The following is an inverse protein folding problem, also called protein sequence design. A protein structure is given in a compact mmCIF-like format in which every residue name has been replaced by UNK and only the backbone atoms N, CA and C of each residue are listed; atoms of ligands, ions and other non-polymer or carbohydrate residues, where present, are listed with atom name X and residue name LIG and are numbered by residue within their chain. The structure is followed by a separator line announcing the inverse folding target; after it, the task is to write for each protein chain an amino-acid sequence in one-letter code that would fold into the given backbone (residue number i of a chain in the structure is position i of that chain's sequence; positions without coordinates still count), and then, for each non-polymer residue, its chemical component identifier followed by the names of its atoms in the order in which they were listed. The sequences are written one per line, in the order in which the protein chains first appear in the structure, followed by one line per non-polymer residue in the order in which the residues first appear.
data_IF_874809726651
#
_entry.id   IF_874809726651
#
_cell.length_a   1.000
_cell.length_b   1.000
_cell.length_c   1.000
_cell.angle_alpha   90.00
_cell.angle_beta   90.00
_cell.angle_gamma   90.00
#
_symmetry.space_group_name_H-M   'P 1'
#
loop_
_entity.id
_entity.type
_entity.pdbx_description
1 polymer ?
#
# COMPACT_ATOMS: atom_id res chain seq x y z
N UNK A 1 1.10 -3.03 -25.94
CA UNK A 1 1.98 -3.86 -25.10
C UNK A 1 1.44 -4.12 -23.14
N UNK A 2 1.55 -5.07 -23.12
CA UNK A 2 1.07 -5.45 -21.68
C UNK A 2 1.95 -5.44 -20.69
N UNK A 3 1.83 -4.57 -19.41
CA UNK A 3 2.62 -4.37 -18.44
C UNK A 3 3.77 -6.21 -17.94
N UNK A 4 3.05 -6.48 -18.51
CA UNK A 4 3.77 -8.19 -18.37
C UNK A 4 4.98 -8.22 -19.09
N UNK A 5 4.54 -8.17 -20.47
CA UNK A 5 5.60 -8.17 -21.60
C UNK A 5 7.05 -6.81 -21.24
N UNK A 6 6.46 -5.73 -20.92
CA UNK A 6 7.37 -4.85 -20.41
C UNK A 6 8.22 -5.22 -19.01
N UNK A 7 7.47 -5.21 -18.25
CA UNK A 7 8.59 -6.07 -17.32
C UNK A 7 9.53 -7.45 -17.64
N UNK A 8 8.68 -8.51 -18.23
CA UNK A 8 9.90 -9.46 -18.51
C UNK A 8 10.63 -9.04 -19.64
N UNK A 9 10.72 -7.82 -20.57
CA UNK A 9 11.45 -7.65 -20.92
C UNK A 9 12.99 -7.23 -20.26
N UNK A 10 12.20 -5.95 -19.62
CA UNK A 10 12.82 -5.42 -18.50
C UNK A 10 14.17 -6.39 -17.70
N UNK A 11 13.49 -7.23 -17.12
CA UNK A 11 14.10 -8.07 -16.34
C UNK A 11 14.84 -9.43 -17.31
N UNK A 12 14.44 -9.47 -18.21
CA UNK A 12 15.67 -10.07 -19.20
C UNK A 12 16.81 -9.62 -20.06
N UNK A 13 16.34 -7.49 -20.27
CA UNK A 13 17.69 -7.03 -20.58
C UNK A 13 18.46 -6.91 -19.75
N UNK A 14 18.27 -6.66 -18.45
CA UNK A 14 18.95 -6.78 -17.12
C UNK A 14 19.49 -7.92 -17.43
N UNK A 15 18.79 -9.06 -16.69
CA UNK A 15 19.84 -10.53 -17.25
C UNK A 15 21.44 -10.81 -18.28
N UNK A 16 20.70 -10.10 -19.70
CA UNK A 16 21.15 -9.98 -20.71
C UNK A 16 22.50 -9.34 -20.37
N UNK A 17 22.47 -8.04 -20.17
CA UNK A 17 23.29 -7.18 -19.93
C UNK A 17 24.52 -7.88 -18.79
N UNK A 18 23.85 -8.24 -17.75
CA UNK A 18 24.94 -8.85 -16.33
C UNK A 18 25.40 -10.20 -17.34
N UNK A 19 24.85 -11.35 -17.84
CA UNK A 19 25.16 -12.42 -18.20
C UNK A 19 26.34 -11.99 -19.48
N UNK A 20 26.22 -11.14 -20.41
CA UNK A 20 27.25 -10.72 -21.43
C UNK A 20 28.64 -10.07 -20.56
N UNK A 21 28.26 -9.15 -19.67
CA UNK A 21 29.44 -8.77 -18.91
C UNK A 21 30.32 -9.56 -18.18
N UNK A 22 29.38 -10.17 -17.85
CA UNK A 22 30.31 -11.88 -16.89
C UNK A 22 30.84 -12.66 -17.79
N UNK A 23 30.15 -13.07 -18.67
CA UNK A 23 30.67 -14.06 -20.17
C UNK A 23 31.96 -13.51 -20.58
N UNK A 24 32.00 -12.09 -21.03
CA UNK A 24 33.49 -11.48 -21.40
C UNK A 24 34.34 -11.42 -20.83
N UNK A 25 34.13 -10.98 -19.30
CA UNK A 25 35.07 -11.09 -18.80
C UNK A 25 35.82 -11.88 -18.25
N UNK A 26 34.93 -12.83 -17.93
CA UNK A 26 35.19 -14.13 -17.72
C UNK A 26 36.45 -15.15 -19.21
N UNK A 27 35.89 -14.87 -20.32
CA UNK A 27 37.03 -15.09 -21.36
C UNK A 27 37.88 -14.48 -21.42
N UNK A 28 37.85 -13.30 -21.49
CA UNK A 28 38.98 -12.17 -21.59
C UNK A 28 40.08 -12.78 -20.38
N UNK A 29 39.65 -13.06 -18.78
CA UNK A 29 40.45 -13.40 -17.72
C UNK A 29 41.26 -14.34 -18.48
N UNK A 30 40.35 -15.36 -18.50
CA UNK A 30 41.11 -16.93 -18.90
C UNK A 30 41.86 -17.04 -20.44
N UNK A 31 41.95 -16.53 -21.20
CA UNK A 31 42.66 -15.91 -22.29
C UNK A 31 43.93 -15.26 -22.20
N UNK A 32 43.72 -14.05 -21.31
CA UNK A 32 45.33 -13.21 -20.44
C UNK A 32 45.90 -14.64 -19.88
N UNK A 33 45.20 -15.37 -18.95
CA UNK A 33 45.35 -16.15 -17.70
C UNK A 33 46.57 -17.41 -18.82
N UNK A 34 46.09 -17.73 -20.17
CA UNK A 34 46.57 -18.89 -20.89
C UNK A 34 47.62 -18.17 -21.65
N UNK A 35 47.99 -17.08 -22.19
CA UNK A 35 48.76 -16.49 -22.88
C UNK A 35 49.96 -16.23 -22.16
N UNK A 36 49.47 -15.41 -20.54
CA UNK A 36 50.70 -15.44 -20.11
C UNK A 36 51.56 -16.06 -19.40
N UNK A 37 51.08 -17.52 -18.99
CA UNK A 37 51.48 -19.03 -18.60
C UNK A 37 52.11 -19.53 -19.45
N UNK A 38 51.34 -19.32 -21.29
CA UNK A 38 52.33 -20.06 -22.39
C UNK A 38 53.89 -18.84 -22.66
N UNK A 39 53.83 -17.56 -22.25
CA UNK A 39 54.91 -16.63 -22.24
C UNK A 39 55.48 -17.25 -21.47
N UNK A 40 55.38 -17.13 -19.79
CA UNK A 40 56.04 -17.38 -18.86
C UNK A 40 56.76 -18.85 -19.03
N UNK A 41 56.02 -19.56 -19.71
CA UNK A 41 56.63 -21.40 -20.03
C UNK A 41 57.49 -21.13 -21.02
N UNK A 42 57.43 -20.12 -21.83
CA UNK A 42 58.63 -20.29 -23.33
C UNK A 42 59.88 -19.47 -22.85
N UNK A 43 59.07 -18.90 -21.79
CA UNK A 43 60.78 -18.09 -21.43
C UNK A 43 61.49 -18.99 -20.31
N UNK A 44 60.61 -19.55 -19.58
CA UNK A 44 61.45 -20.29 -18.45
C UNK A 44 62.43 -21.70 -19.48
N UNK A 45 61.88 -22.16 -20.81
CA UNK A 45 62.12 -23.33 -21.16
C UNK A 45 63.46 -22.58 -21.87
N UNK A 46 63.52 -21.60 -22.53
CA UNK A 46 64.29 -20.71 -23.63
C UNK A 46 65.68 -20.62 -22.40
N UNK A 47 65.66 -20.31 -20.91
CA UNK A 47 66.67 -19.93 -19.89
C UNK A 47 66.97 -21.37 -19.69
N UNK A 48 66.47 -22.34 -19.88
CA UNK A 48 67.26 -24.18 -19.26
C UNK A 48 67.94 -24.44 -20.69
N UNK A 49 67.17 -24.02 -21.78
CA UNK A 49 68.22 -24.63 -22.76
C UNK A 49 69.32 -23.59 -22.85
N UNK A 50 69.35 -22.43 -22.95
CA UNK A 50 70.66 -21.39 -22.58
C UNK A 50 71.56 -22.42 -21.49
N UNK A 51 70.65 -22.73 -20.32
CA UNK A 51 72.22 -23.45 -19.35
C UNK A 51 72.38 -24.88 -19.93
N UNK A 52 71.83 -25.34 -21.14
CA UNK A 52 72.51 -26.28 -21.38
C UNK A 52 71.40 -27.53 -21.17
N UNK A 53 70.30 -27.52 -20.58
CA UNK A 53 69.39 -28.54 -20.23
C UNK A 53 68.53 -28.91 -21.72
N UNK A 54 69.16 -29.62 -23.07
CA UNK A 54 68.41 -29.62 -23.86
C UNK A 54 67.56 -31.18 -23.92
N UNK A 55 67.62 -31.58 -22.97
CA UNK A 55 66.57 -32.60 -22.43
C UNK A 55 65.18 -32.07 -22.34
N UNK A 56 65.08 -30.90 -22.26
CA UNK A 56 63.47 -30.06 -21.66
C UNK A 56 62.84 -30.19 -22.91
N UNK A 57 63.67 -30.23 -24.00
CA UNK A 57 63.11 -30.74 -25.80
C UNK A 57 62.47 -32.47 -25.70
N UNK A 58 63.35 -33.35 -24.71
CA UNK A 58 62.75 -34.59 -25.13
C UNK A 58 61.71 -34.84 -25.09
N UNK A 59 61.19 -36.14 -26.00
CA UNK A 59 59.84 -36.72 -25.38
C UNK A 59 59.62 -36.83 -24.25
N UNK A 60 57.83 -36.22 -23.70
CA UNK A 60 57.90 -36.97 -22.25
C UNK A 60 57.23 -38.26 -22.48
N UNK A 61 57.72 -39.67 -21.84
CA UNK A 61 57.56 -40.86 -22.43
C UNK A 61 56.16 -41.51 -21.15
N UNK A 62 55.27 -39.95 -20.58
CA UNK A 62 54.07 -40.17 -19.96
C UNK A 62 52.72 -39.33 -20.64
N UNK A 63 53.16 -38.58 -22.03
CA UNK A 63 52.02 -38.43 -22.42
C UNK A 63 51.11 -38.79 -23.52
N UNK A 64 50.17 -39.95 -23.47
CA UNK A 64 49.48 -40.41 -24.36
C UNK A 64 47.98 -40.32 -23.54
N UNK A 65 47.28 -38.90 -23.77
CA UNK A 65 45.72 -38.97 -23.39
C UNK A 65 44.90 -39.75 -23.97
N UNK A 66 43.93 -40.11 -23.40
CA UNK A 66 43.09 -41.40 -23.79
C UNK A 66 42.27 -41.01 -25.35
N UNK A 67 42.59 -39.66 -25.81
CA UNK A 67 42.26 -39.27 -27.41
C UNK A 67 42.69 -38.90 -27.87
N UNK A 68 43.12 -39.77 -29.11
CA UNK A 68 44.32 -40.47 -29.68
C UNK A 68 43.70 -38.95 -30.94
N UNK A 69 44.55 -38.07 -31.29
CA UNK A 69 44.76 -37.48 -32.25
C UNK A 69 45.97 -37.49 -32.60
N UNK A 70 46.31 -37.54 -33.73
CA UNK A 70 47.67 -37.40 -34.42
C UNK A 70 48.71 -36.09 -33.79
N UNK A 71 48.08 -35.46 -33.17
CA UNK A 71 48.60 -34.34 -32.78
C UNK A 71 49.28 -33.78 -31.31
N UNK A 72 48.80 -34.97 -30.18
CA UNK A 72 49.90 -35.88 -29.50
C UNK A 72 50.68 -36.08 -29.33
N UNK A 73 52.04 -35.30 -30.35
CA UNK A 73 53.44 -35.79 -30.08
C UNK A 73 54.02 -35.39 -28.78
N UNK A 74 54.57 -36.43 -28.24
CA UNK A 74 55.61 -36.44 -27.27
C UNK A 74 56.16 -34.83 -26.48
N UNK A 75 56.52 -34.20 -27.24
CA UNK A 75 56.86 -32.53 -27.62
C UNK A 75 56.30 -31.60 -27.77
N UNK A 76 55.44 -30.79 -26.99
CA UNK A 76 54.46 -29.71 -27.39
C UNK A 76 55.13 -28.82 -28.07
N UNK A 77 56.55 -28.35 -27.94
CA UNK A 77 57.28 -27.18 -27.96
C UNK A 77 58.20 -27.70 -29.35
N UNK A 78 58.78 -26.54 -30.10
CA UNK A 78 60.04 -26.92 -31.29
C UNK A 78 60.88 -25.83 -31.10
N UNK A 79 62.09 -26.12 -31.31
CA UNK A 79 63.51 -24.65 -30.96
C UNK A 79 63.97 -25.06 -32.25
N UNK A 80 64.46 -23.95 -32.32
CA UNK A 80 65.75 -23.75 -33.18
C UNK A 80 66.67 -22.25 -32.54
N UNK A 81 67.91 -22.62 -33.36
CA UNK A 81 69.00 -21.58 -33.29
C UNK A 81 68.73 -20.73 -34.77
N UNK A 82 69.05 -19.54 -34.11
CA UNK A 82 69.78 -18.53 -35.13
C UNK A 82 70.53 -18.21 -35.61
N UNK A 83 71.49 -18.38 -36.17
CA UNK A 83 72.83 -17.71 -36.16
C UNK A 83 72.98 -16.19 -36.62
N UNK A 84 74.38 -15.99 -36.28
CA UNK A 84 74.42 -14.19 -36.58
C UNK A 84 73.82 -13.52 -38.14
N UNK A 85 74.56 -14.74 -39.26
CA UNK A 85 74.16 -14.42 -39.81
C UNK A 85 72.51 -14.91 -41.12
N UNK A 86 71.98 -15.45 -40.09
CA UNK A 86 70.51 -15.24 -40.37
C UNK A 86 70.02 -16.69 -40.81
N UNK A 87 70.97 -17.66 -40.70
CA UNK A 87 70.76 -18.88 -40.77
C UNK A 87 69.80 -19.94 -39.74
N UNK A 88 68.54 -20.26 -39.74
CA UNK A 88 68.19 -21.00 -38.46
C UNK A 88 68.96 -22.77 -38.87
N UNK A 89 68.78 -23.01 -37.74
CA UNK A 89 69.25 -24.94 -37.77
C UNK A 89 67.81 -24.87 -35.95
N UNK A 90 67.34 -25.91 -36.90
CA UNK A 90 66.35 -27.19 -36.01
C UNK A 90 67.36 -27.76 -34.51
N UNK A 91 67.10 -27.48 -33.22
CA UNK A 91 68.18 -28.07 -32.64
C UNK A 91 67.05 -28.81 -31.04
N UNK A 92 65.40 -29.10 -31.63
CA UNK A 92 64.76 -30.25 -30.75
C UNK A 92 63.57 -29.93 -31.13
N UNK A 93 62.28 -30.96 -30.47
CA UNK A 93 60.74 -30.39 -30.61
C UNK A 93 60.46 -31.10 -31.31
N UNK A 94 59.01 -31.28 -32.15
CA UNK A 94 57.98 -31.27 -33.03
C UNK A 94 59.05 -32.00 -34.41
N UNK A 95 58.53 -33.10 -35.13
CA UNK A 95 59.67 -33.30 -36.13
C UNK A 95 58.80 -32.66 -37.36
N UNK A 96 59.89 -32.05 -38.54
CA UNK A 96 59.70 -31.46 -39.55
C UNK A 96 58.84 -30.08 -39.23
N UNK A 97 58.88 -29.35 -38.27
CA UNK A 97 58.35 -27.96 -37.95
C UNK A 97 59.40 -26.85 -38.11
N UNK A 98 59.39 -26.10 -39.09
CA UNK A 98 60.11 -24.94 -38.72
C UNK A 98 60.02 -23.65 -38.28
N UNK A 99 59.95 -22.69 -37.95
CA UNK A 99 59.65 -21.81 -37.76
C UNK A 99 60.23 -20.46 -39.05
N UNK A 100 59.51 -19.84 -40.06
CA UNK A 100 60.23 -18.49 -40.63
C UNK A 100 60.59 -17.83 -39.91
N UNK A 101 61.65 -17.24 -40.36
CA UNK A 101 62.01 -16.25 -39.73
C UNK A 101 61.80 -14.53 -40.23
N UNK A 102 61.55 -14.10 -39.18
CA UNK A 102 60.89 -12.31 -40.06
C UNK A 102 62.07 -11.42 -39.86
N UNK A 103 61.82 -9.95 -39.75
CA UNK A 103 63.13 -8.83 -39.38
C UNK A 103 63.41 -9.21 -38.24
N UNK A 104 62.14 -9.43 -37.20
CA UNK A 104 62.50 -9.16 -35.90
C UNK A 104 64.05 -10.32 -35.09
N UNK A 105 63.36 -11.19 -35.77
CA UNK A 105 64.60 -12.46 -35.79
C UNK A 105 65.34 -12.82 -35.77
N UNK A 106 65.67 -11.51 -36.92
CA UNK A 106 67.10 -12.02 -37.33
C UNK A 106 68.06 -10.64 -36.88
N UNK A 107 67.30 -9.57 -36.50
CA UNK A 107 67.88 -8.15 -35.73
C UNK A 107 68.28 -9.04 -33.96
N UNK A 108 67.25 -9.89 -33.60
CA UNK A 108 67.73 -10.30 -32.25
C UNK A 108 68.86 -10.91 -32.56
N UNK A 109 69.14 -12.07 -33.75
CA UNK A 109 70.07 -12.73 -33.76
C UNK A 109 71.34 -12.27 -34.02
N UNK A 110 71.67 -11.03 -34.59
CA UNK A 110 72.54 -10.51 -34.98
C UNK A 110 73.08 -8.78 -34.33
N UNK A 111 72.51 -8.70 -33.47
CA UNK A 111 72.49 -7.11 -32.77
C UNK A 111 72.04 -7.24 -31.08
N UNK A 112 71.09 -8.48 -31.32
CA UNK A 112 69.96 -8.51 -29.43
C UNK A 112 71.23 -8.12 -28.18
N UNK A 113 71.04 -7.49 -27.29
CA UNK A 113 71.94 -8.03 -25.96
C UNK A 113 71.40 -9.68 -25.31
N UNK A 114 72.02 -10.23 -24.64
CA UNK A 114 71.64 -11.14 -23.97
C UNK A 114 70.21 -11.01 -22.96
N UNK A 115 69.49 -11.83 -23.42
CA UNK A 115 67.85 -11.58 -22.26
C UNK A 115 66.96 -10.35 -23.73
N UNK A 116 67.23 -9.93 -24.69
CA UNK A 116 66.64 -9.39 -25.05
C UNK A 116 65.42 -10.57 -26.03
N UNK A 117 63.75 -10.39 -25.82
CA UNK A 117 63.76 -11.39 -26.48
C UNK A 117 61.84 -10.64 -27.21
N UNK A 118 61.55 -11.16 -28.44
CA UNK A 118 60.27 -10.97 -28.81
C UNK A 118 59.12 -12.43 -28.82
N UNK A 119 58.08 -12.08 -28.49
CA UNK A 119 57.22 -13.41 -29.34
C UNK A 119 56.15 -12.53 -30.22
N UNK A 120 55.93 -13.60 -30.85
CA UNK A 120 54.79 -13.70 -31.84
C UNK A 120 54.44 -15.08 -32.36
N UNK A 121 53.02 -14.57 -32.59
CA UNK A 121 51.92 -15.42 -33.14
C UNK A 121 52.15 -16.25 -34.17
N UNK A 122 51.93 -17.39 -34.61
CA UNK A 122 52.25 -18.01 -35.93
C UNK A 122 51.69 -19.00 -36.81
N UNK A 123 51.01 -18.99 -38.27
CA UNK A 123 50.49 -20.36 -37.85
C UNK A 123 51.81 -21.06 -39.32
N UNK A 124 51.85 -22.50 -38.59
CA UNK A 124 52.85 -23.84 -39.35
C UNK A 124 51.97 -24.70 -40.10
N UNK A 125 51.58 -24.95 -41.38
CA UNK A 125 50.81 -26.03 -41.83
C UNK A 125 49.52 -25.63 -41.45
N UNK A 126 49.03 -26.76 -40.52
CA UNK A 126 47.94 -26.73 -39.90
C UNK A 126 47.60 -26.00 -38.45
N UNK A 127 48.78 -25.92 -37.30
CA UNK A 127 48.63 -26.02 -36.58
C UNK A 127 49.38 -24.20 -36.02
N UNK A 128 48.60 -23.55 -34.61
CA UNK A 128 48.94 -22.72 -34.65
C UNK A 128 50.11 -22.42 -33.39
N UNK A 129 50.94 -21.66 -33.68
CA UNK A 129 52.05 -21.41 -32.31
C UNK A 129 52.49 -20.16 -31.58
N UNK A 130 52.52 -20.17 -30.40
CA UNK A 130 53.44 -19.36 -29.80
C UNK A 130 54.48 -19.29 -29.68
N UNK A 131 55.07 -18.16 -30.41
CA UNK A 131 56.75 -18.19 -30.09
C UNK A 131 57.74 -17.22 -29.70
N UNK A 132 58.91 -17.61 -28.81
CA UNK A 132 59.60 -16.53 -28.94
C UNK A 132 60.99 -16.61 -29.00
N UNK A 133 61.60 -15.52 -29.31
CA UNK A 133 62.62 -15.39 -29.98
C UNK A 133 63.56 -14.87 -29.06
N UNK A 134 64.82 -15.39 -28.26
CA UNK A 134 65.83 -14.65 -27.25
C UNK A 134 66.92 -14.61 -27.96
N UNK A 135 67.65 -13.69 -28.11
CA UNK A 135 68.88 -13.18 -28.26
C UNK A 135 69.72 -13.69 -27.02
N UNK A 136 70.92 -14.50 -27.75
CA UNK A 136 71.88 -15.06 -26.85
C UNK A 136 73.06 -14.13 -26.15
N UNK A 137 73.24 -13.00 -26.83
CA UNK A 137 74.18 -11.55 -27.54
C UNK A 137 75.58 -12.17 -27.48
N UNK A 138 76.56 -11.44 -27.54
CA UNK A 138 77.89 -11.33 -27.39
C UNK A 138 77.99 -11.46 -29.15
N UNK A 139 77.28 -12.05 -30.48
CA UNK A 139 77.63 -12.68 -31.68
C UNK A 139 76.81 -13.93 -31.55
N UNK A 140 76.36 -14.49 -30.74
CA UNK A 140 76.57 -15.91 -30.55
C UNK A 140 75.00 -16.61 -31.34
N UNK A 141 74.26 -15.67 -31.92
CA UNK A 141 72.40 -15.40 -32.39
C UNK A 141 72.07 -15.39 -30.96
N UNK A 142 70.62 -15.83 -32.11
CA UNK A 142 69.18 -16.04 -31.12
C UNK A 142 68.91 -17.86 -30.82
N UNK A 143 67.97 -17.96 -29.76
CA UNK A 143 67.39 -19.10 -29.74
C UNK A 143 65.93 -18.87 -29.79
N UNK A 144 64.81 -19.70 -30.76
CA UNK A 144 63.62 -19.30 -31.14
C UNK A 144 62.90 -20.68 -30.63
N UNK A 145 61.97 -20.53 -29.66
CA UNK A 145 61.38 -21.78 -29.15
C UNK A 145 59.69 -21.46 -29.74
N UNK A 146 58.58 -22.32 -29.93
CA UNK A 146 57.59 -22.16 -30.19
C UNK A 146 56.82 -23.49 -29.82
N UNK A 147 55.29 -22.86 -29.03
CA UNK A 147 54.94 -24.02 -28.49
C UNK A 147 53.63 -24.10 -29.13
N UNK A 148 53.03 -25.26 -29.42
CA UNK A 148 51.57 -25.40 -30.20
C UNK A 148 50.42 -24.70 -29.04
N UNK A 149 49.70 -24.08 -29.61
CA UNK A 149 48.44 -23.44 -29.01
C UNK A 149 47.24 -23.94 -29.31
N UNK A 150 46.74 -24.61 -30.17
CA UNK A 150 45.74 -25.57 -30.43
C UNK A 150 44.72 -25.95 -29.33
N UNK A 151 45.80 -26.79 -28.41
CA UNK A 151 44.78 -27.29 -27.16
C UNK A 151 44.89 -25.90 -26.04
N UNK A 152 44.93 -24.99 -25.97
CA UNK A 152 44.43 -23.70 -25.26
C UNK A 152 43.41 -22.94 -25.95
N UNK A 153 43.30 -22.97 -27.25
CA UNK A 153 42.31 -22.62 -28.10
C UNK A 153 41.15 -23.63 -28.47
N UNK A 154 41.11 -24.76 -28.25
CA UNK A 154 40.08 -25.92 -28.02
C UNK A 154 39.77 -25.64 -26.38
N UNK A 155 40.84 -25.13 -25.54
CA UNK A 155 40.08 -25.11 -24.29
C UNK A 155 38.76 -23.29 -24.04
N UNK A 156 39.82 -22.62 -24.61
CA UNK A 156 38.56 -21.64 -24.85
C UNK A 156 37.56 -21.27 -25.66
N UNK A 157 37.47 -22.14 -26.62
CA UNK A 157 36.49 -22.53 -27.17
C UNK A 157 35.52 -23.24 -26.38
N UNK A 158 35.45 -24.25 -25.93
CA UNK A 158 34.84 -25.14 -25.02
C UNK A 158 34.25 -24.24 -24.37
N UNK A 159 35.07 -23.79 -23.19
CA UNK A 159 34.60 -22.51 -22.17
C UNK A 159 33.43 -21.17 -23.06
N UNK A 160 34.12 -20.78 -24.37
CA UNK A 160 33.13 -19.89 -24.59
C UNK A 160 31.59 -20.55 -25.01
N UNK A 161 31.90 -21.78 -25.51
CA UNK A 161 30.65 -22.60 -25.69
C UNK A 161 29.62 -22.78 -24.49
N UNK A 162 30.09 -23.21 -23.36
CA UNK A 162 29.67 -23.33 -21.82
C UNK A 162 29.02 -22.27 -21.17
N UNK A 163 29.79 -20.79 -21.62
CA UNK A 163 29.51 -19.41 -21.27
C UNK A 163 28.26 -19.58 -21.48
N UNK A 164 28.33 -19.25 -23.33
CA UNK A 164 26.93 -19.15 -23.92
C UNK A 164 25.72 -19.95 -23.34
N UNK A 165 25.97 -21.07 -23.46
CA UNK A 165 24.65 -22.51 -22.82
C UNK A 165 24.30 -21.57 -21.31
N UNK A 166 24.81 -21.44 -20.61
CA UNK A 166 24.86 -20.78 -19.32
C UNK A 166 24.32 -19.42 -19.81
N UNK A 167 24.42 -18.80 -20.09
CA UNK A 167 24.16 -17.12 -20.23
C UNK A 167 22.44 -17.53 -20.70
N UNK A 168 22.59 -18.30 -21.99
CA UNK A 168 20.94 -18.41 -22.13
C UNK A 168 19.90 -18.85 -21.84
N UNK A 169 20.49 -19.93 -21.09
CA UNK A 169 19.67 -20.72 -19.27
C UNK A 169 19.54 -19.89 -18.47
N UNK A 170 20.49 -18.65 -18.26
CA UNK A 170 20.01 -17.28 -17.20
C UNK A 170 19.30 -16.38 -18.02
N UNK A 171 19.49 -15.95 -18.84
CA UNK A 171 18.12 -15.23 -19.45
C UNK A 171 16.98 -15.69 -19.69
N UNK A 172 16.35 -16.79 -20.36
CA UNK A 172 15.29 -17.46 -20.10
C UNK A 172 14.73 -17.76 -18.61
N UNK A 173 15.41 -18.04 -17.65
CA UNK A 173 15.14 -17.98 -16.29
C UNK A 173 14.74 -16.83 -16.10
N UNK A 174 15.66 -15.81 -16.07
CA UNK A 174 15.19 -14.13 -15.61
C UNK A 174 13.93 -13.56 -16.22
N UNK A 175 13.73 -13.93 -17.57
CA UNK A 175 12.45 -13.58 -18.62
C UNK A 175 11.50 -14.62 -17.98
N UNK A 176 11.27 -15.68 -17.70
CA UNK A 176 10.12 -16.63 -16.80
C UNK A 176 9.71 -16.06 -15.77
N UNK A 177 10.96 -15.59 -14.56
CA UNK A 177 10.89 -14.60 -13.33
C UNK A 177 9.81 -13.77 -13.82
N UNK A 178 10.59 -12.55 -14.75
CA UNK A 178 10.16 -11.20 -14.52
C UNK A 178 8.60 -11.71 -14.69
N UNK A 179 8.07 -12.64 -16.13
CA UNK A 179 6.58 -13.09 -16.50
C UNK A 179 5.98 -13.64 -15.55
N UNK A 180 5.91 -14.46 -14.59
CA UNK A 180 5.67 -14.34 -13.28
C UNK A 180 5.30 -13.53 -12.08
N UNK A 181 6.07 -12.42 -11.99
CA UNK A 181 6.24 -11.66 -11.24
C UNK A 181 5.05 -10.82 -11.61
N UNK A 182 5.07 -10.33 -13.03
CA UNK A 182 4.40 -9.41 -13.87
C UNK A 182 2.91 -9.59 -13.63
N UNK A 183 2.76 -11.41 -13.97
CA UNK A 183 1.47 -12.03 -13.67
C UNK A 183 0.70 -11.92 -12.81
N UNK A 184 0.95 -12.44 -11.47
CA UNK A 184 0.59 -11.95 -10.15
C UNK A 184 0.39 -10.88 -9.77
N UNK A 185 1.04 -9.84 -9.82
CA UNK A 185 0.60 -8.18 -9.35
C UNK A 185 -0.12 -7.30 -10.30
N UNK A 186 -0.25 -8.14 -11.78
CA UNK A 186 -0.95 -7.56 -12.90
C UNK A 186 -2.88 -8.03 -12.52
N UNK A 187 -2.88 -9.46 -11.97
CA UNK A 187 -3.75 -10.14 -11.72
C UNK A 187 -4.76 -9.27 -10.40
N UNK A 188 -3.85 -9.27 -9.55
CA UNK A 188 -4.66 -8.60 -8.41
C UNK A 188 -4.94 -7.36 -8.68
N UNK A 189 -4.57 -6.26 -9.45
CA UNK A 189 -4.84 -4.71 -9.40
C UNK A 189 -6.13 -5.54 -10.64
N UNK A 190 -6.14 -5.84 -11.52
CA UNK A 190 -7.23 -6.10 -12.96
C UNK A 190 -8.75 -6.08 -11.79
N UNK A 191 -8.45 -7.31 -10.91
CA UNK A 191 -9.49 -7.51 -10.22
C UNK A 191 -9.79 -6.23 -9.22
N UNK A 192 -8.96 -5.71 -8.55
CA UNK A 192 -8.95 -4.32 -7.55
C UNK A 192 -9.61 -3.10 -8.94
N UNK A 193 -9.40 -3.19 -10.47
CA UNK A 193 -9.91 -2.45 -10.89
C UNK A 193 -11.62 -2.65 -11.47
N UNK A 194 -11.72 -4.19 -11.39
CA UNK A 194 -13.11 -4.99 -11.74
C UNK A 194 -14.03 -4.35 -10.54
N UNK A 195 -13.36 -4.80 -9.19
CA UNK A 195 -14.31 -3.94 -8.08
C UNK A 195 -14.64 -2.35 -8.16
N UNK A 196 -13.75 -1.41 -8.59
CA UNK A 196 -13.99 -0.18 -8.67
C UNK A 196 -15.00 0.15 -9.72
N UNK A 197 -14.64 -0.50 -10.84
CA UNK A 197 -15.78 -0.61 -12.04
C UNK A 197 -17.12 -0.93 -11.89
N UNK A 198 -17.67 -1.83 -11.24
CA UNK A 198 -18.82 -2.61 -10.51
C UNK A 198 -19.17 -0.94 -9.55
N UNK A 199 -18.55 -0.85 -8.48
CA UNK A 199 -19.14 0.46 -7.93
C UNK A 199 -19.49 1.41 -8.56
N UNK A 200 -18.71 1.93 -9.54
CA UNK A 200 -18.93 3.09 -10.20
C UNK A 200 -19.99 2.85 -11.12
N UNK A 201 -20.28 2.00 -11.73
CA UNK A 201 -22.09 0.84 -12.16
C UNK A 201 -22.95 0.88 -11.01
N UNK A 202 -22.85 1.29 -9.54
CA UNK A 202 -23.70 1.60 -8.67
C UNK A 202 -24.31 0.26 -7.81
N UNK A 203 -23.43 -0.33 -8.06
CA UNK A 203 -23.27 -1.69 -7.37
C UNK A 203 -22.12 -2.21 -6.36
N UNK A 204 -23.04 -1.99 -5.26
CA UNK A 204 -22.12 -1.94 -3.83
C UNK A 204 -21.97 -3.67 -3.54
N UNK A 205 -20.92 -4.00 -4.04
CA UNK A 205 -20.40 -4.95 -3.96
C UNK A 205 -19.57 -5.60 -2.78
N UNK A 206 -20.76 -6.43 -1.91
CA UNK A 206 -20.48 -6.73 -0.82
C UNK A 206 -19.04 -8.16 -0.72
N UNK A 207 -18.99 -8.58 -2.29
CA UNK A 207 -17.90 -8.99 -2.07
C UNK A 207 -16.46 -8.66 -2.01
N UNK A 208 -15.83 -8.85 -0.61
CA UNK A 208 -14.85 -8.63 -0.34
C UNK A 208 -13.58 -8.52 -1.48
N UNK A 209 -12.56 -7.65 -1.36
CA UNK A 209 -11.52 -7.49 -1.98
C UNK A 209 -11.01 -8.61 -1.38
N UNK A 210 -10.14 -9.12 -2.31
CA UNK A 210 -9.08 -10.38 -1.40
C UNK A 210 -7.71 -9.50 -1.08
N UNK A 211 -7.95 -9.23 0.41
CA UNK A 211 -6.98 -8.98 1.42
C UNK A 211 -6.07 -9.88 1.54
N UNK A 212 -4.62 -10.05 0.68
CA UNK A 212 -4.06 -11.19 0.74
C UNK A 212 -2.33 -10.14 0.35
N UNK A 213 -1.31 -10.15 0.81
CA UNK A 213 0.00 -9.75 1.00
C UNK A 213 0.48 -8.58 1.69
N UNK A 214 1.53 -8.79 2.09
CA UNK A 214 2.39 -7.94 3.04
C UNK A 214 3.41 -6.72 2.24
N UNK A 215 2.94 -6.90 0.60
CA UNK A 215 3.37 -5.95 0.16
C UNK A 215 2.33 -4.39 -0.30
N UNK A 216 2.99 -3.56 -0.96
CA UNK A 216 2.03 -2.57 -1.38
C UNK A 216 0.86 -2.82 -1.50
N UNK A 217 0.35 -3.51 -2.69
CA UNK A 217 -0.73 -3.90 -3.31
C UNK A 217 -1.46 -4.21 -2.16
N UNK A 218 -1.29 -5.23 -1.24
CA UNK A 218 -2.30 -5.90 -0.13
C UNK A 218 -2.89 -4.58 0.70
N UNK A 219 -1.47 -3.68 1.20
CA UNK A 219 -1.73 -2.31 1.75
C UNK A 219 -3.04 -1.97 0.96
N UNK A 220 -2.75 -1.48 -0.48
CA UNK A 220 -3.52 -0.81 -1.19
C UNK A 220 -5.17 -1.42 -1.47
N UNK A 221 -5.18 -2.61 -1.26
CA UNK A 221 -6.50 -3.48 -0.97
C UNK A 221 -7.24 -3.46 0.43
N UNK A 222 -6.48 -3.42 1.72
CA UNK A 222 -7.18 -3.46 2.65
C UNK A 222 -7.60 -1.57 2.87
N UNK A 223 -6.42 -0.88 2.62
CA UNK A 223 -7.61 0.27 2.69
C UNK A 223 -8.76 0.45 1.60
N UNK A 224 -8.63 0.23 0.57
CA UNK A 224 -9.94 0.13 -0.68
C UNK A 224 -10.91 -0.86 0.09
N UNK A 225 -11.20 -2.01 0.92
CA UNK A 225 -11.79 -2.32 1.76
C UNK A 225 -12.26 -2.18 2.43
N UNK A 226 -11.48 -1.11 3.39
CA UNK A 226 -12.13 -0.70 4.35
C UNK A 226 -12.96 0.58 3.67
N UNK A 227 -12.92 1.41 3.04
CA UNK A 227 -13.25 2.70 2.06
C UNK A 227 -15.10 2.02 1.87
N UNK A 228 -14.86 0.88 1.08
CA UNK A 228 -15.86 -0.12 0.31
C UNK A 228 -17.31 -0.20 1.62
N UNK A 229 -16.56 -0.72 2.68
CA UNK A 229 -17.36 -0.75 4.10
C UNK A 229 -17.98 0.18 4.00
N UNK A 230 -17.08 1.33 4.73
CA UNK A 230 -17.68 2.32 4.88
C UNK A 230 -18.67 3.54 4.13
N UNK A 231 -18.48 3.37 2.52
CA UNK A 231 -19.72 3.47 2.03
C UNK A 231 -20.66 2.92 2.11
N UNK A 232 -20.90 1.45 2.19
CA UNK A 232 -21.89 0.71 2.21
C UNK A 232 -22.90 0.78 3.32
N UNK A 233 -22.21 1.02 4.59
CA UNK A 233 -22.54 1.51 5.71
C UNK A 233 -23.42 2.22 5.76
N UNK A 234 -22.46 3.69 4.75
CA UNK A 234 -23.38 4.98 4.88
C UNK A 234 -24.37 4.98 3.71
N UNK A 235 -24.54 4.36 3.03
CA UNK A 235 -25.58 4.15 1.96
C UNK A 235 -26.71 3.21 2.53
N UNK A 236 -26.66 2.18 3.17
CA UNK A 236 -27.17 1.53 4.25
C UNK A 236 -28.12 2.54 5.09
N UNK A 237 -27.14 3.53 5.63
CA UNK A 237 -28.04 4.67 6.75
C UNK A 237 -28.73 5.60 6.15
N UNK A 238 -28.56 5.74 4.96
CA UNK A 238 -29.26 6.95 3.74
C UNK A 238 -30.71 6.04 3.56
N UNK A 239 -30.21 4.73 2.94
CA UNK A 239 -31.64 4.06 2.90
C UNK A 239 -32.44 3.81 3.77
N UNK A 240 -32.16 3.42 4.70
CA UNK A 240 -32.98 3.05 5.99
C UNK A 240 -33.46 4.79 6.72
N UNK A 241 -32.83 5.66 6.55
CA UNK A 241 -33.43 6.96 6.36
C UNK A 241 -34.68 7.91 5.83
N UNK A 242 -34.45 7.18 4.91
CA UNK A 242 -35.21 7.59 3.55
C UNK A 242 -37.10 6.46 3.73
N UNK A 243 -36.56 5.63 4.00
CA UNK A 243 -37.71 4.52 3.70
C UNK A 243 -38.13 5.10 5.57
N UNK A 244 -37.35 5.66 6.48
CA UNK A 244 -38.35 5.76 7.50
C UNK A 244 -38.67 6.70 8.17
N UNK A 245 -38.11 8.02 6.73
CA UNK A 245 -38.96 9.42 6.68
C UNK A 245 -40.54 9.20 5.76
N UNK A 246 -40.09 8.41 4.97
CA UNK A 246 -41.68 7.88 3.92
C UNK A 246 -42.70 7.67 5.03
N UNK A 247 -42.56 6.54 5.58
CA UNK A 247 -43.23 5.97 6.91
C UNK A 247 -43.81 6.95 7.35
N UNK A 248 -43.29 7.41 8.03
CA UNK A 248 -43.53 8.85 9.30
C UNK A 248 -44.42 10.18 8.71
N UNK A 249 -43.78 10.00 7.45
CA UNK A 249 -44.46 11.77 6.53
C UNK A 249 -46.00 11.28 6.08
N UNK A 250 -46.24 9.63 5.63
CA UNK A 250 -47.13 9.36 5.32
C UNK A 250 -48.15 9.80 6.24
N UNK A 251 -48.12 9.47 7.70
CA UNK A 251 -49.02 9.84 8.71
C UNK A 251 -50.15 10.86 8.64
N UNK A 252 -48.67 12.09 8.77
CA UNK A 252 -49.57 13.31 8.87
C UNK A 252 -50.42 14.04 8.07
N UNK A 253 -49.71 13.35 6.34
CA UNK A 253 -50.33 13.43 5.10
C UNK A 253 -51.70 13.10 4.83
N UNK A 254 -52.06 11.76 5.04
CA UNK A 254 -52.94 11.02 5.67
C UNK A 254 -54.17 12.12 6.20
N UNK A 255 -53.58 12.79 7.71
CA UNK A 255 -54.51 12.96 8.09
C UNK A 255 -54.96 14.22 7.77
N UNK A 256 -54.25 15.19 7.66
CA UNK A 256 -54.28 16.45 6.44
C UNK A 256 -55.34 16.31 5.46
N UNK A 257 -55.23 15.03 4.48
CA UNK A 257 -56.06 14.51 3.44
C UNK A 257 -57.36 14.55 3.84
N UNK A 258 -57.23 13.91 5.19
CA UNK A 258 -58.91 13.98 5.81
C UNK A 258 -59.19 14.86 6.24
N UNK A 259 -58.55 15.78 7.12
CA UNK A 259 -59.10 17.07 7.50
C UNK A 259 -59.59 17.82 5.82
N UNK A 260 -58.85 17.61 5.28
CA UNK A 260 -59.23 18.32 3.53
C UNK A 260 -60.48 17.97 3.41
N UNK A 261 -60.83 16.83 3.53
CA UNK A 261 -61.89 16.21 2.98
C UNK A 261 -63.25 16.79 3.80
N UNK A 262 -62.90 17.08 4.83
CA UNK A 262 -63.99 17.34 5.84
C UNK A 262 -64.16 18.75 5.50
N UNK A 263 -63.12 19.75 5.60
CA UNK A 263 -63.27 20.71 5.02
C UNK A 263 -63.58 21.43 3.99
N UNK A 264 -64.01 20.38 2.87
CA UNK A 264 -65.43 20.24 1.69
C UNK A 264 -66.91 20.43 1.64
N UNK A 265 -67.12 20.23 3.18
CA UNK A 265 -68.10 20.68 4.12
C UNK A 265 -68.32 21.06 5.26
N UNK A 266 -67.52 22.02 5.18
CA UNK A 266 -67.10 23.56 6.36
C UNK A 266 -68.63 23.80 7.13
N UNK A 267 -69.11 24.14 5.53
CA UNK A 267 -70.24 24.77 5.96
C UNK A 267 -71.62 24.26 6.49
N UNK A 268 -71.26 23.01 6.66
CA UNK A 268 -72.27 21.99 7.29
C UNK A 268 -72.38 21.53 8.83
N UNK A 269 -71.07 21.86 9.28
CA UNK A 269 -69.82 21.59 10.73
C UNK A 269 -70.47 22.56 11.34
N UNK A 270 -71.28 22.02 12.65
CA UNK A 270 -71.31 23.03 14.25
C UNK A 270 -69.80 23.87 14.21
N UNK A 271 -70.18 25.37 15.02
CA UNK A 271 -68.98 26.43 15.47
C UNK A 271 -67.84 25.51 15.82
N UNK A 272 -68.29 24.48 17.07
CA UNK A 272 -67.43 23.61 17.59
C UNK A 272 -66.59 22.58 16.72
N UNK A 273 -67.31 21.56 15.69
CA UNK A 273 -66.71 21.25 14.72
C UNK A 273 -65.96 21.93 13.82
N UNK A 274 -65.90 23.27 13.32
CA UNK A 274 -65.32 23.86 12.60
C UNK A 274 -63.50 24.07 13.35
N UNK A 275 -64.16 24.93 14.72
CA UNK A 275 -62.82 25.27 15.63
C UNK A 275 -61.71 23.92 15.74
N UNK A 276 -62.41 22.71 15.96
CA UNK A 276 -61.80 21.66 16.10
C UNK A 276 -61.06 20.84 14.98
N UNK A 277 -61.61 21.35 13.67
CA UNK A 277 -60.89 21.00 12.38
C UNK A 277 -59.72 22.07 12.13
N UNK A 278 -60.08 23.59 12.45
CA UNK A 278 -59.14 24.51 12.07
C UNK A 278 -57.72 23.92 13.40
N UNK A 279 -57.76 24.11 14.43
CA UNK A 279 -56.94 23.28 15.25
C UNK A 279 -56.50 22.03 14.87
N UNK A 280 -56.96 20.96 14.18
CA UNK A 280 -56.03 19.82 13.61
C UNK A 280 -55.26 20.07 12.62
N UNK A 281 -55.64 20.60 11.82
CA UNK A 281 -55.09 21.20 10.35
C UNK A 281 -53.18 22.04 10.82
N UNK A 282 -53.63 23.13 11.86
CA UNK A 282 -52.83 23.81 12.38
C UNK A 282 -52.16 22.70 13.00
N UNK A 283 -52.07 21.93 14.10
CA UNK A 283 -51.20 20.90 14.71
C UNK A 283 -50.62 20.23 13.54
N UNK A 284 -51.53 19.58 13.13
CA UNK A 284 -50.53 18.81 11.69
C UNK A 284 -49.50 18.98 10.98
N UNK A 285 -50.28 20.86 10.40
CA UNK A 285 -48.92 21.50 9.74
C UNK A 285 -47.43 21.52 10.59
N UNK A 286 -47.91 21.76 11.99
CA UNK A 286 -46.69 22.10 12.93
C UNK A 286 -45.59 20.89 12.96
N UNK A 287 -46.57 19.43 13.12
CA UNK A 287 -45.71 18.80 12.95
C UNK A 287 -45.19 18.38 12.02
N UNK A 288 -45.43 18.20 10.95
CA UNK A 288 -45.43 18.19 9.48
C UNK A 288 -43.30 19.09 9.76
N UNK A 289 -44.13 19.57 9.43
CA UNK A 289 -42.77 21.10 9.21
C UNK A 289 -41.71 20.41 10.67
N UNK A 290 -41.96 20.11 11.66
CA UNK A 290 -40.76 19.78 12.88
C UNK A 290 -40.23 18.56 11.99
N UNK A 291 -41.51 17.14 11.83
CA UNK A 291 -40.38 15.92 11.21
C UNK A 291 -39.70 16.47 9.82
N UNK A 292 -40.09 17.57 9.16
CA UNK A 292 -39.10 17.34 8.17
C UNK A 292 -37.92 18.36 8.76
N UNK A 293 -37.63 19.28 9.43
CA UNK A 293 -36.65 20.23 9.80
C UNK A 293 -35.79 19.13 10.55
N UNK A 294 -36.15 18.02 10.94
CA UNK A 294 -35.50 16.89 11.96
C UNK A 294 -35.12 15.90 11.20
N UNK A 295 -35.39 15.47 10.03
CA UNK A 295 -34.99 14.94 8.74
C UNK A 295 -33.71 15.61 8.11
N UNK A 296 -34.23 16.83 7.62
CA UNK A 296 -32.82 17.48 6.75
C UNK A 296 -31.76 17.48 7.52
N UNK A 297 -31.79 17.90 9.27
CA UNK A 297 -30.82 18.06 9.92
C UNK A 297 -29.96 16.32 9.72
N UNK A 298 -30.73 15.91 10.20
CA UNK A 298 -30.42 14.33 10.31
C UNK A 298 -29.49 13.76 9.31
N UNK A 299 -29.93 14.17 7.50
CA UNK A 299 -29.71 14.10 5.97
C UNK A 299 -28.46 14.81 6.15
N UNK A 300 -28.28 16.14 6.70
CA UNK A 300 -27.36 16.97 6.15
C UNK A 300 -26.29 17.15 7.15
N UNK A 301 -26.04 16.06 8.19
CA UNK A 301 -24.96 16.16 8.78
C UNK A 301 -24.82 17.49 9.56
N UNK A 302 -25.71 18.75 9.53
CA UNK A 302 -25.59 20.03 9.36
C UNK A 302 -24.34 20.64 10.42
N UNK A 303 -24.47 20.08 11.62
CA UNK A 303 -23.44 20.18 12.51
C UNK A 303 -22.18 19.31 12.49
N UNK A 304 -21.82 18.13 11.74
CA UNK A 304 -20.72 17.76 11.71
C UNK A 304 -19.74 18.60 11.33
N UNK A 305 -19.81 19.39 10.41
CA UNK A 305 -18.79 20.61 10.03
C UNK A 305 -18.94 22.06 11.06
N UNK A 306 -19.11 21.62 11.77
CA UNK A 306 -19.24 22.85 13.16
C UNK A 306 -17.59 22.12 13.55
N UNK A 307 -16.33 23.19 13.90
CA UNK A 307 -15.41 23.09 14.35
C UNK A 307 -15.29 22.49 16.01
N UNK A 308 -14.84 21.85 16.84
CA UNK A 308 -14.56 21.14 17.33
C UNK A 308 -13.63 22.39 18.81
N UNK A 309 -14.50 22.97 19.41
CA UNK A 309 -13.48 23.83 20.53
C UNK A 309 -13.51 23.81 22.29
N UNK A 310 -12.96 24.29 23.30
CA UNK A 310 -13.78 24.52 24.28
C UNK A 310 -15.19 24.78 24.34
N UNK A 311 -16.33 24.28 25.13
CA UNK A 311 -17.19 24.32 25.66
C UNK A 311 -17.75 24.04 27.08
N UNK A 312 -18.12 25.25 27.63
CA UNK A 312 -18.70 25.35 29.03
C UNK A 312 -20.21 24.53 28.92
N UNK A 313 -20.49 23.53 29.60
CA UNK A 313 -21.72 22.41 29.74
C UNK A 313 -22.79 23.57 30.49
N UNK A 314 -22.39 24.25 31.38
CA UNK A 314 -23.08 24.95 31.96
C UNK A 314 -23.69 25.87 31.08
N UNK A 315 -23.25 26.64 30.19
CA UNK A 315 -23.77 27.76 29.24
C UNK A 315 -24.23 27.17 28.38
N UNK A 316 -24.42 25.66 28.00
CA UNK A 316 -25.43 24.85 26.82
C UNK A 316 -26.48 24.98 28.03
N UNK A 317 -26.00 24.35 29.07
CA UNK A 317 -27.49 24.00 29.69
C UNK A 317 -28.38 25.03 29.83
N UNK A 318 -27.68 25.92 30.27
CA UNK A 318 -28.89 27.66 30.61
C UNK A 318 -29.66 28.26 29.08
N UNK A 319 -28.45 28.34 27.99
CA UNK A 319 -29.16 28.45 26.66
C UNK A 319 -30.62 27.74 26.21
N UNK A 320 -30.37 26.19 26.55
CA UNK A 320 -31.36 25.22 26.31
C UNK A 320 -32.29 25.15 26.91
N UNK A 321 -32.08 25.54 28.30
CA UNK A 321 -33.52 25.64 29.48
C UNK A 321 -34.07 26.98 29.25
N UNK A 322 -33.34 28.12 28.71
CA UNK A 322 -34.28 29.34 28.32
C UNK A 322 -35.30 29.49 27.37
N UNK A 323 -33.72 28.68 26.02
CA UNK A 323 -34.79 28.35 24.83
C UNK A 323 -36.41 27.56 25.27
N UNK A 324 -36.58 26.60 25.65
CA UNK A 324 -37.44 25.63 26.19
C UNK A 324 -38.39 26.37 26.72
N UNK A 325 -38.14 27.31 28.11
CA UNK A 325 -38.60 28.39 28.72
C UNK A 325 -39.93 29.21 28.35
N UNK A 326 -39.29 29.54 27.27
CA UNK A 326 -39.63 30.56 26.31
C UNK A 326 -40.94 29.86 25.08
N UNK A 327 -40.35 29.10 24.91
CA UNK A 327 -41.78 28.64 24.12
C UNK A 327 -42.87 27.57 24.29
N UNK A 328 -42.36 27.09 25.64
CA UNK A 328 -43.20 26.07 26.26
C UNK A 328 -44.05 26.67 27.87
N UNK A 329 -43.22 27.93 28.02
CA UNK A 329 -43.96 27.97 29.48
C UNK A 329 -43.27 27.50 30.38
N UNK A 330 -43.02 26.16 30.43
CA UNK A 330 -42.22 25.40 31.54
C UNK A 330 -41.21 25.75 32.30
N UNK A 331 -41.70 25.51 33.39
CA UNK A 331 -40.09 26.02 34.83
C UNK A 331 -39.29 25.06 34.45
N UNK A 332 -37.60 25.27 34.04
CA UNK A 332 -36.49 24.14 33.92
C UNK A 332 -35.79 24.97 34.63
N UNK A 333 -35.06 23.87 36.15
CA UNK A 333 -34.23 24.49 37.06
C UNK A 333 -32.88 23.81 36.50
N UNK A 334 -32.11 25.06 36.27
CA UNK A 334 -30.74 24.01 36.01
C UNK A 334 -29.61 23.81 37.27
N UNK A 335 -29.33 23.02 37.54
CA UNK A 335 -27.88 22.17 38.79
C UNK A 335 -26.81 22.40 37.51
N UNK A 336 -26.06 23.33 37.44
CA UNK A 336 -24.57 22.66 36.70
C UNK A 336 -23.64 23.03 37.32
N UNK A 337 -22.30 22.42 37.68
CA UNK A 337 -21.20 22.69 37.74
C UNK A 337 -20.34 23.26 36.11
N UNK A 338 -18.80 23.83 36.61
CA UNK A 338 -18.18 24.30 35.53
C UNK A 338 -17.39 23.46 34.98
N UNK A 339 -17.89 22.38 34.65
CA UNK A 339 -17.62 21.78 33.33
C UNK A 339 -17.32 21.89 31.86
N UNK A 340 -15.90 22.33 31.80
CA UNK A 340 -15.81 22.43 30.12
C UNK A 340 -15.22 20.95 29.68
N UNK A 341 -15.79 20.87 28.52
CA UNK A 341 -15.83 20.08 27.50
C UNK A 341 -15.13 20.71 25.51
N UNK A 342 -14.36 19.67 25.23
CA UNK A 342 -13.71 19.49 23.57
C UNK A 342 -14.84 19.49 22.69
N UNK A 343 -15.85 20.23 22.16
CA UNK A 343 -17.01 19.84 21.52
C UNK A 343 -17.44 20.80 20.70
N UNK A 344 -18.83 20.02 19.97
CA UNK A 344 -19.32 20.82 18.94
C UNK A 344 -20.44 21.96 19.69
N UNK A 345 -19.96 22.95 20.29
CA UNK A 345 -21.58 23.44 21.09
C UNK A 345 -22.82 23.96 20.59
N UNK A 346 -22.82 23.78 19.69
CA UNK A 346 -24.06 23.96 18.95
C UNK A 346 -24.99 22.20 18.96
N UNK A 347 -24.19 21.55 18.67
CA UNK A 347 -24.74 19.87 18.50
C UNK A 347 -24.78 20.06 20.08
N UNK A 348 -23.76 20.19 20.59
CA UNK A 348 -24.30 19.77 22.54
C UNK A 348 -26.06 20.54 22.91
N UNK A 349 -25.92 21.76 22.40
CA UNK A 349 -26.82 22.94 22.75
C UNK A 349 -28.42 21.69 22.18
N UNK A 350 -28.63 21.71 21.02
CA UNK A 350 -29.22 20.54 20.24
C UNK A 350 -29.90 19.78 21.13
N UNK A 351 -28.62 18.67 21.44
CA UNK A 351 -29.12 17.48 22.28
C UNK A 351 -30.20 17.72 23.40
N UNK A 352 -29.20 18.62 24.30
CA UNK A 352 -29.85 19.03 25.53
C UNK A 352 -31.36 19.89 25.13
N UNK A 353 -31.20 20.22 24.41
CA UNK A 353 -32.82 21.02 23.81
C UNK A 353 -33.60 20.51 23.38
N UNK A 354 -33.21 18.96 22.91
CA UNK A 354 -34.09 17.68 22.58
C UNK A 354 -34.57 17.00 24.24
N UNK A 355 -33.82 16.86 24.88
CA UNK A 355 -33.93 16.06 26.08
C UNK A 355 -35.10 16.79 26.78
N UNK A 356 -35.08 18.38 27.01
CA UNK A 356 -35.78 18.98 27.68
C UNK A 356 -36.95 19.16 27.09
N UNK A 357 -37.35 19.33 25.52
CA UNK A 357 -38.73 19.07 24.72
C UNK A 357 -39.04 17.53 24.90
N UNK A 358 -38.53 16.85 25.16
CA UNK A 358 -38.88 15.49 25.87
C UNK A 358 -39.64 15.19 26.80
N UNK A 359 -38.71 15.99 27.73
CA UNK A 359 -40.08 16.04 29.18
C UNK A 359 -40.52 16.88 29.42
N UNK A 360 -41.21 18.10 28.68
CA UNK A 360 -41.97 19.03 28.62
C UNK A 360 -43.45 18.11 28.07
N UNK A 361 -42.79 17.51 26.36
CA UNK A 361 -44.13 16.64 26.14
C UNK A 361 -44.72 15.68 26.69
N UNK A 362 -43.80 14.87 27.70
CA UNK A 362 -44.41 13.68 28.65
C UNK A 362 -44.83 14.31 29.91
N UNK A 363 -44.14 15.15 30.48
CA UNK A 363 -44.93 15.81 31.43
C UNK A 363 -45.64 17.63 31.57
N UNK A 364 -46.54 17.38 30.32
CA UNK A 364 -47.38 18.25 30.17
C UNK A 364 -48.72 19.00 30.62
N UNK A 365 -48.73 18.09 32.13
CA UNK A 365 -49.49 18.60 33.04
C UNK A 365 -48.38 18.53 34.42
N UNK A 366 -47.60 18.30 34.30
CA UNK A 366 -47.32 18.45 35.61
C UNK A 366 -47.21 20.30 36.34
N UNK A 367 -47.05 20.19 37.20
CA UNK A 367 -46.60 21.40 38.19
C UNK A 367 -45.20 21.66 38.66
N UNK A 368 -44.50 20.75 38.60
CA UNK A 368 -42.96 20.65 39.15
C UNK A 368 -41.93 21.54 38.18
N UNK A 369 -40.85 21.63 38.70
CA UNK A 369 -40.32 22.28 37.58
C UNK A 369 -39.65 20.94 36.85
N UNK A 370 -38.97 20.78 36.05
CA UNK A 370 -37.88 19.92 35.13
C UNK A 370 -36.78 19.98 35.24
N UNK A 371 -36.38 19.16 35.61
CA UNK A 371 -34.71 19.45 36.44
C UNK A 371 -33.89 19.41 35.72
N UNK A 372 -32.74 19.90 35.52
CA UNK A 372 -31.27 19.60 34.67
C UNK A 372 -30.19 19.67 34.93
N UNK A 373 -29.26 18.56 35.33
CA UNK A 373 -28.11 18.87 36.35
C UNK A 373 -26.82 18.37 34.95
N UNK A 374 -26.19 19.04 34.91
CA UNK A 374 -24.94 18.75 34.61
C UNK A 374 -23.99 18.89 35.60
N UNK A 375 -22.93 17.36 35.69
CA UNK A 375 -21.86 17.04 36.12
C UNK A 375 -20.79 16.55 35.77
N UNK A 376 -19.60 16.87 35.69
CA UNK A 376 -18.45 15.86 35.14
C UNK A 376 -18.82 15.15 33.35
N UNK A 377 -19.27 16.32 32.57
CA UNK A 377 -19.56 15.57 31.28
C UNK A 377 -20.62 15.00 31.21
N UNK A 378 -21.52 14.58 32.29
CA UNK A 378 -22.51 14.06 32.23
C UNK A 378 -23.97 14.70 32.22
N UNK A 379 -24.72 14.86 31.23
CA UNK A 379 -26.07 16.01 31.46
C UNK A 379 -27.45 15.04 31.75
N UNK A 380 -28.21 14.85 32.65
CA UNK A 380 -29.62 14.45 32.72
C UNK A 380 -30.72 15.50 32.82
N UNK A 381 -31.51 15.21 32.12
CA UNK A 381 -33.13 15.54 32.71
C UNK A 381 -33.98 14.72 32.84
N UNK A 382 -34.47 15.71 34.38
CA UNK A 382 -35.20 14.68 34.98
C UNK A 382 -37.00 15.13 34.82
N UNK A 383 -37.81 14.49 34.61
CA UNK A 383 -39.24 14.83 34.64
C UNK A 383 -40.40 14.55 35.69
N UNK A 384 -41.55 14.36 35.93
CA UNK A 384 -42.65 13.88 36.64
C UNK A 384 -43.19 12.90 35.74
N UNK A 385 -42.83 12.81 34.46
CA UNK A 385 -44.18 11.88 33.81
C UNK A 385 -43.91 10.81 33.53
N UNK A 386 -45.01 9.99 33.14
CA UNK A 386 -45.29 8.53 33.01
C UNK A 386 -44.00 7.77 33.42
N UNK A 387 -42.71 8.05 32.68
CA UNK A 387 -41.73 7.19 32.81
C UNK A 387 -41.52 6.53 31.74
N UNK A 388 -40.44 5.67 31.43
CA UNK A 388 -40.55 4.96 30.15
C UNK A 388 -40.26 3.20 31.02
N UNK A 389 -41.44 2.68 30.09
CA UNK A 389 -41.68 1.05 30.26
C UNK A 389 -40.35 0.32 30.17
N UNK A 390 -40.30 -0.66 30.82
CA UNK A 390 -38.95 -1.05 31.14
C UNK A 390 -38.31 -2.07 29.53
N UNK A 391 -39.43 -2.32 28.86
CA UNK A 391 -39.51 -3.17 27.42
C UNK A 391 -38.75 -1.98 26.39
N UNK A 392 -38.77 -0.82 26.31
CA UNK A 392 -38.56 0.24 25.49
C UNK A 392 -37.15 1.32 26.10
N UNK A 393 -36.81 1.12 27.12
CA UNK A 393 -35.71 1.31 27.91
C UNK A 393 -34.31 1.50 27.02
N UNK A 394 -34.15 -0.18 26.55
CA UNK A 394 -32.93 -0.22 25.33
C UNK A 394 -32.81 0.06 23.86
N UNK A 395 -34.57 0.95 23.70
CA UNK A 395 -34.85 1.44 22.17
C UNK A 395 -35.13 2.45 22.11
N UNK A 396 -35.68 3.35 23.37
CA UNK A 396 -36.12 4.72 23.51
C UNK A 396 -34.89 6.00 22.50
N UNK A 397 -33.97 4.94 22.44
CA UNK A 397 -32.91 6.02 21.22
C UNK A 397 -32.50 5.61 20.08
N UNK A 398 -32.99 4.56 19.50
CA UNK A 398 -33.66 4.06 18.42
C UNK A 398 -34.59 5.44 17.43
N UNK A 399 -33.98 5.82 16.24
CA UNK A 399 -34.71 6.37 15.15
C UNK A 399 -35.57 6.25 14.81
N UNK A 400 -36.85 6.68 15.42
CA UNK A 400 -38.23 6.55 15.08
C UNK A 400 -39.02 5.77 16.15
N UNK A 401 -38.33 5.17 17.04
CA UNK A 401 -38.96 4.41 18.31
C UNK A 401 -39.89 5.08 18.59
N UNK A 402 -41.52 5.05 19.04
CA UNK A 402 -41.99 5.43 20.31
C UNK A 402 -42.65 4.21 21.08
N UNK A 403 -42.48 4.10 22.37
CA UNK A 403 -43.48 3.61 22.78
C UNK A 403 -44.80 3.47 23.10
N UNK A 404 -45.82 2.38 22.77
CA UNK A 404 -47.16 2.14 22.67
C UNK A 404 -47.75 3.18 22.85
N UNK A 405 -47.61 3.90 24.43
CA UNK A 405 -48.57 4.78 25.47
C UNK A 405 -48.40 6.15 24.68
N UNK A 406 -46.96 6.27 24.18
CA UNK A 406 -46.64 7.75 23.59
C UNK A 406 -46.93 8.17 22.14
N UNK A 407 -47.68 6.83 21.20
CA UNK A 407 -48.17 6.74 20.26
C UNK A 407 -49.42 8.17 19.96
N UNK A 408 -50.50 8.65 20.49
CA UNK A 408 -51.28 9.21 20.82
C UNK A 408 -50.28 11.09 21.23
N UNK A 409 -49.31 11.10 21.49
CA UNK A 409 -48.88 12.57 21.66
C UNK A 409 -48.26 12.81 20.67
N UNK A 410 -47.93 13.95 19.85
CA UNK A 410 -47.41 14.42 18.76
C UNK A 410 -46.26 14.39 19.02
N UNK A 411 -45.25 13.90 18.06
CA UNK A 411 -43.49 13.60 17.43
C UNK A 411 -43.10 12.16 17.26
N UNK A 412 -41.81 12.81 16.26
CA UNK A 412 -41.34 12.01 15.23
C UNK A 412 -40.55 10.65 16.00
N UNK A 413 -40.10 11.26 17.43
CA UNK A 413 -39.09 9.58 17.52
C UNK A 413 -38.22 10.24 16.93
N UNK A 414 -37.28 11.10 16.76
CA UNK A 414 -36.00 11.63 16.18
C UNK A 414 -34.99 11.95 17.29
N UNK A 415 -36.09 12.67 18.12
CA UNK A 415 -35.32 13.40 19.47
C UNK A 415 -34.12 12.98 19.88
N UNK A 416 -34.66 11.89 20.91
CA UNK A 416 -33.41 11.06 21.58
C UNK A 416 -32.35 10.65 20.39
N UNK A 417 -32.55 9.89 19.20
CA UNK A 417 -31.80 9.56 18.08
C UNK A 417 -30.45 10.81 18.29
N UNK A 418 -30.95 11.63 17.89
CA UNK A 418 -30.28 12.49 17.95
C UNK A 418 -29.39 13.32 19.12
N UNK A 419 -29.69 12.84 20.12
CA UNK A 419 -29.07 12.66 21.71
C UNK A 419 -27.97 11.85 21.22
N UNK A 420 -28.64 10.69 21.15
CA UNK A 420 -27.28 9.12 21.20
C UNK A 420 -26.78 9.61 19.84
N UNK A 421 -27.09 10.33 18.74
CA UNK A 421 -25.73 10.75 17.84
C UNK A 421 -24.57 11.54 17.91
N UNK A 422 -24.79 12.29 19.26
CA UNK A 422 -24.25 13.44 19.70
C UNK A 422 -23.46 13.03 20.70
N UNK A 423 -24.39 12.12 21.20
CA UNK A 423 -23.09 11.55 22.75
C UNK A 423 -22.14 10.67 22.14
N UNK A 424 -22.07 9.68 20.93
CA UNK A 424 -21.01 9.37 20.21
C UNK A 424 -20.67 10.04 19.69
N UNK A 425 -21.10 11.08 19.34
CA UNK A 425 -19.75 12.16 18.47
C UNK A 425 -19.17 12.79 19.53
N UNK A 426 -19.35 12.61 20.66
CA UNK A 426 -18.30 12.87 21.79
C UNK A 426 -17.69 11.86 22.51
N UNK A 427 -17.59 11.01 22.05
CA UNK A 427 -17.08 9.47 22.61
C UNK A 427 -17.44 9.17 24.02
N UNK A 428 -18.88 9.86 24.14
CA UNK A 428 -19.77 9.08 25.15
C UNK A 428 -20.83 8.64 24.91
N UNK A 429 -21.82 8.05 25.57
CA UNK A 429 -23.05 7.36 25.96
C UNK A 429 -24.09 8.10 26.46
N UNK A 430 -25.76 7.43 26.13
CA UNK A 430 -26.80 7.45 26.67
C UNK A 430 -27.60 6.80 27.14
N UNK A 431 -28.13 7.25 28.08
CA UNK A 431 -29.15 6.65 29.47
C UNK A 431 -30.24 6.74 29.17
N UNK A 432 -31.58 6.04 30.08
CA UNK A 432 -32.33 6.29 30.60
C UNK A 432 -32.70 5.47 31.55
N UNK A 433 -33.31 6.02 32.57
CA UNK A 433 -33.62 5.25 34.31
C UNK A 433 -34.76 6.16 34.77
N UNK A 434 -36.01 4.90 35.26
CA UNK A 434 -36.87 5.52 36.20
C UNK A 434 -36.39 6.34 37.15
N UNK A 435 -37.06 7.72 37.39
CA UNK A 435 -36.79 8.36 38.25
C UNK A 435 -37.54 8.01 40.23
N UNK A 436 -36.45 8.34 40.88
CA UNK A 436 -37.11 8.04 42.33
C UNK A 436 -38.18 9.09 43.07
N UNK A 437 -40.07 8.38 43.08
CA UNK A 437 -40.72 9.54 43.71
C UNK A 437 -41.25 9.36 41.80
N UNK A 438 -41.20 8.83 40.90
CA UNK A 438 -42.16 9.00 39.73
C UNK A 438 -41.20 9.59 38.24
N UNK A 439 -41.60 9.80 37.53
CA UNK A 439 -40.67 10.27 35.85
C UNK A 439 -39.77 8.90 35.52
N UNK A 440 -39.33 9.89 34.78
CA UNK A 440 -38.09 9.63 33.44
C UNK A 440 -36.51 10.61 34.10
N UNK A 441 -35.55 9.62 34.10
CA UNK A 441 -34.08 10.43 34.28
C UNK A 441 -33.31 9.81 33.07
N UNK A 442 -33.15 10.86 31.82
CA UNK A 442 -33.06 10.75 30.33
C UNK A 442 -32.27 11.86 30.22
N UNK A 443 -30.83 11.02 29.60
CA UNK A 443 -29.29 11.95 29.46
C UNK A 443 -28.16 10.90 29.02
N UNK A 444 -27.26 11.98 28.62
CA UNK A 444 -26.46 11.56 28.17
C UNK A 444 -24.56 12.11 28.77
N UNK A 445 -23.62 11.24 28.58
CA UNK A 445 -22.24 11.74 29.15
C UNK A 445 -21.78 11.96 27.38
N UNK A 446 -20.29 12.88 28.06
CA UNK A 446 -19.15 12.85 27.33
C UNK A 446 -18.25 12.29 27.35
N UNK A 447 -17.37 11.95 26.47
CA UNK A 447 -15.72 11.17 26.79
C UNK A 447 -15.16 11.55 27.80
N UNK A 448 -14.46 11.01 28.57
CA UNK A 448 -13.77 11.41 29.32
C UNK A 448 -12.68 11.80 29.10
N UNK A 449 -11.92 11.83 27.85
CA UNK A 449 -10.95 12.32 27.33
C UNK A 449 -11.10 13.69 26.44
N UNK A 450 -12.70 14.07 26.70
CA UNK A 450 -12.86 15.87 26.33
C UNK A 450 -12.79 16.47 27.27
N UNK A 451 -13.09 15.53 28.28
CA UNK A 451 -13.21 16.68 30.11
C UNK A 451 -12.10 17.64 30.01
N UNK A 452 -11.93 19.33 29.85
CA UNK A 452 -11.07 19.94 29.87
C UNK A 452 -10.72 20.46 31.33
N UNK A 453 -9.57 20.18 31.82
CA UNK A 453 -9.18 20.05 33.26
C UNK A 453 -10.05 21.67 33.57
N UNK A 454 -10.26 22.29 34.94
CA UNK A 454 -10.68 22.79 35.64
C UNK A 454 -9.68 24.37 35.33
N UNK A 455 -9.24 25.01 34.61
CA UNK A 455 -8.15 25.66 34.28
C UNK A 455 -8.99 27.13 34.14
N UNK A 456 -8.93 28.08 34.97
CA UNK A 456 -9.84 29.30 34.92
C UNK A 456 -9.16 29.99 33.69
N UNK A 457 -9.59 30.49 32.10
CA UNK A 457 -9.41 30.93 31.28
C UNK A 457 -9.09 32.32 31.81
N UNK A 458 -8.11 32.49 32.55
CA UNK A 458 -7.00 33.55 32.93
C UNK A 458 -7.40 34.61 31.40
N UNK A 459 -7.72 35.79 31.70
CA UNK A 459 -7.82 37.23 30.76
C UNK A 459 -6.58 36.71 30.42
N UNK A 460 -6.44 36.37 28.59
CA UNK A 460 -5.84 37.43 27.58
C UNK A 460 -6.63 38.24 27.47
N UNK A 461 -6.09 39.71 27.88
CA UNK A 461 -6.19 40.73 27.61
C UNK A 461 -5.51 41.07 26.41
N UNK A 462 -4.90 41.15 24.89
CA UNK A 462 -4.72 42.41 24.77
C UNK A 462 -5.22 42.29 22.72
#
# INVERSE_FOLDING_TARGET
MNLRSKLAIAFAGVGAAASVLVGVFSYQTASQRISDELDRSLLTTSAEIQAGAAQVLAPSPFARGPHDNDHDEAQPMVAQVIAPDGTARRIGGRPAVSFPLDGTDRALAANGRPGDHAYRDLTVGPDDYRVITVALGRGRGAIQLGIDVDESRHVLASLATRITLVSAAVLVAAALAGWLLARQITRRLVRLTAVTEQVSDGGLVRAGVPTGGRDEVGRLATSFDRMLGRLADARADQERLVQDAAHELRTPLTSLRTNAQVMRRYDELSPDARARLLDDVDGETRELTHLITEIVDLATRRYDSEETGPVELAAVAGRAAERVRRRSGRSVVVDADDTFVTGQARRLERAVTNLLENAVKFDAGGTEPIELTVRSGQIEVLDRGPGVPEADLPHVFDRFHRADAARALPGSGLGLAIVRETAVAHDGDVFARPRPGGGAVVGFTVGGDRLLPISHPDHAGD
#
